data_IF_362040066941
#
_entry.id   IF_362040066941
#
_cell.length_a   1.000
_cell.length_b   1.000
_cell.length_c   1.000
_cell.angle_alpha   90.00
_cell.angle_beta   90.00
_cell.angle_gamma   90.00
#
_symmetry.space_group_name_H-M   'P 1'
#
loop_
_entity.id
_entity.type
_entity.pdbx_description
1 polymer ?
#
# COMPACT_ATOMS: atom_id res chain seq x y z
N UNK A 1 3.41 23.36 -3.33
CA UNK A 1 2.85 21.84 -3.07
C UNK A 1 2.71 21.35 -2.09
N UNK A 2 1.36 20.70 -1.38
CA UNK A 2 1.08 19.76 -0.26
C UNK A 2 2.33 18.63 -0.41
N UNK A 3 3.09 18.32 0.87
CA UNK A 3 3.68 17.28 0.04
C UNK A 3 3.12 16.00 0.60
N UNK A 4 2.43 15.58 -0.20
CA UNK A 4 1.78 14.45 -0.35
C UNK A 4 2.64 13.07 -0.11
N UNK A 5 3.04 12.53 0.92
CA UNK A 5 3.54 11.24 1.17
C UNK A 5 2.59 10.40 0.04
N UNK A 6 3.93 9.41 0.16
CA UNK A 6 3.61 8.48 -0.70
C UNK A 6 4.47 6.99 -0.68
N UNK A 7 3.73 5.77 -0.81
CA UNK A 7 4.53 4.56 -0.68
C UNK A 7 3.93 3.38 -1.23
N UNK A 8 4.93 2.82 -2.00
CA UNK A 8 4.69 1.39 -2.68
C UNK A 8 4.92 0.31 -1.83
N UNK A 9 3.85 -0.94 -2.01
CA UNK A 9 3.65 -1.80 -1.62
C UNK A 9 4.12 -3.63 -2.03
N UNK A 10 4.37 -4.06 -2.28
CA UNK A 10 4.39 -5.48 -2.75
C UNK A 10 3.97 -6.29 -1.82
N UNK A 11 2.79 -7.34 -2.54
CA UNK A 11 1.83 -8.33 -1.46
C UNK A 11 1.28 -7.63 -0.94
N UNK A 12 0.61 -6.47 -1.35
CA UNK A 12 -0.03 -5.49 -0.77
C UNK A 12 -1.83 -6.26 -1.01
N UNK A 13 -2.53 -8.07 -1.66
CA UNK A 13 -3.84 -8.01 -2.09
C UNK A 13 -4.07 -8.57 -0.37
N UNK A 14 -2.95 -9.25 0.06
CA UNK A 14 -3.38 -10.06 1.56
C UNK A 14 -2.50 -10.28 1.97
N UNK A 15 -2.78 -10.71 3.88
CA UNK A 15 -1.83 -10.83 4.72
C UNK A 15 -1.32 -9.48 5.46
N UNK A 16 -0.32 -9.75 5.56
CA UNK A 16 0.70 -8.35 6.00
C UNK A 16 0.81 -7.63 5.00
N UNK A 17 0.98 -7.66 4.08
CA UNK A 17 0.92 -6.74 2.99
C UNK A 17 0.01 -5.55 2.84
N UNK A 18 -1.10 -6.05 3.17
CA UNK A 18 -2.54 -5.84 2.84
C UNK A 18 -2.69 -4.83 4.00
N UNK A 19 -2.59 -5.53 5.28
CA UNK A 19 -2.67 -4.47 6.33
C UNK A 19 -1.44 -3.47 6.96
N UNK A 20 -0.62 -3.91 5.96
CA UNK A 20 0.45 -2.12 6.09
C UNK A 20 -0.19 -1.23 4.62
N UNK A 21 -0.51 -1.65 3.77
CA UNK A 21 -1.02 -0.43 2.97
C UNK A 21 -2.31 0.17 3.63
N UNK A 22 -2.93 -0.30 4.04
CA UNK A 22 -4.28 -0.14 4.94
C UNK A 22 -3.92 1.04 6.27
N UNK A 23 -2.92 0.71 6.24
CA UNK A 23 -2.18 1.15 7.89
C UNK A 23 -1.86 2.39 7.31
N UNK A 24 -0.65 2.67 6.45
CA UNK A 24 -0.51 3.95 5.25
C UNK A 24 -1.48 4.73 4.87
N UNK A 25 -2.19 4.02 4.12
CA UNK A 25 -3.96 4.83 4.03
C UNK A 25 -4.70 5.70 4.89
N UNK A 26 -4.81 4.94 6.19
CA UNK A 26 -5.35 5.38 7.35
C UNK A 26 -4.61 6.62 7.56
N UNK A 27 -3.37 6.71 7.14
CA UNK A 27 -1.86 7.83 7.86
C UNK A 27 -2.28 8.93 7.19
N UNK A 28 -2.99 9.07 6.15
CA UNK A 28 -2.98 10.18 5.07
C UNK A 28 -1.88 10.02 3.41
N UNK A 29 -1.09 8.43 3.35
CA UNK A 29 -0.44 8.07 2.08
C UNK A 29 -1.21 8.00 1.37
N UNK A 30 -0.62 8.33 0.07
CA UNK A 30 -1.12 7.65 -1.58
C UNK A 30 0.04 6.37 -1.42
N UNK A 31 -0.88 5.09 -1.82
CA UNK A 31 -0.47 4.30 -1.33
C UNK A 31 -0.70 3.06 -2.67
N UNK A 32 -0.08 3.02 -3.60
CA UNK A 32 0.44 2.10 -4.30
C UNK A 32 0.80 0.57 -4.00
N UNK A 33 -0.59 -0.33 -4.61
CA UNK A 33 -0.66 -1.93 -4.11
C UNK A 33 0.17 -2.49 -5.38
N UNK A 34 0.93 -3.46 -5.67
CA UNK A 34 1.27 -4.20 -6.22
C UNK A 34 1.24 -5.88 -6.01
N UNK A 35 1.04 -6.69 -6.31
CA UNK A 35 0.70 -8.34 -6.27
C UNK A 35 0.42 -8.69 -7.46
N UNK A 36 0.98 -10.30 -7.01
CA UNK A 36 1.13 -11.36 -8.54
C UNK A 36 0.76 -11.99 -8.24
N UNK A 37 -0.86 -12.63 -8.63
CA UNK A 37 -1.68 -13.90 -8.53
C UNK A 37 -0.89 -15.16 -9.70
N UNK A 38 -0.64 -15.91 -9.29
CA UNK A 38 0.83 -17.31 -10.09
C UNK A 38 -0.69 -18.10 -10.10
N UNK A 39 -1.22 -17.59 -11.53
CA UNK A 39 -2.24 -18.83 -11.94
C UNK A 39 -0.96 -20.21 -12.16
#
# INVERSE_FOLDING_TARGET
MPNNRAVFITGAAAGIGRATALTFAKNGYTVGGYDIDEV
#
